data_IF_944562288809
#
_entry.id   IF_944562288809
#
_cell.length_a   1.000
_cell.length_b   1.000
_cell.length_c   1.000
_cell.angle_alpha   90.00
_cell.angle_beta   90.00
_cell.angle_gamma   90.00
#
_symmetry.space_group_name_H-M   'P 1'
#
loop_
_entity.id
_entity.type
_entity.pdbx_description
1 polymer ?
#
# COMPACT_ATOMS: atom_id res chain seq x y z
N UNK A 1 -41.53 -31.77 53.16
CA UNK A 1 -42.21 -30.17 52.71
C UNK A 1 -40.92 -29.64 52.00
N UNK A 2 -40.18 -30.28 50.92
CA UNK A 2 -39.00 -29.67 50.46
C UNK A 2 -39.12 -28.88 49.28
N UNK A 3 -38.78 -27.36 49.82
CA UNK A 3 -38.75 -26.60 48.25
C UNK A 3 -37.36 -26.44 47.80
N UNK A 4 -37.26 -26.79 46.43
CA UNK A 4 -36.44 -26.91 45.21
C UNK A 4 -35.96 -25.59 44.88
N UNK A 5 -35.98 -24.94 44.90
CA UNK A 5 -35.06 -23.37 44.38
C UNK A 5 -34.13 -23.67 42.79
N UNK A 6 -34.63 -23.81 41.60
CA UNK A 6 -33.65 -23.24 40.60
C UNK A 6 -33.34 -22.23 40.84
N UNK A 7 -32.22 -21.93 40.35
CA UNK A 7 -31.32 -20.49 40.07
C UNK A 7 -30.57 -20.83 38.61
N UNK A 8 -31.22 -20.08 37.59
CA UNK A 8 -30.94 -19.89 36.67
C UNK A 8 -30.09 -19.15 36.30
N UNK A 9 -28.81 -19.04 36.31
CA UNK A 9 -27.40 -18.31 35.49
C UNK A 9 -27.72 -17.68 34.26
N UNK A 10 -28.26 -16.46 34.35
CA UNK A 10 -28.14 -15.76 32.78
C UNK A 10 -26.37 -15.46 32.43
N UNK A 11 -25.69 -16.23 31.48
CA UNK A 11 -24.57 -15.58 31.53
C UNK A 11 -24.11 -14.84 30.11
N UNK A 12 -24.09 -13.34 30.67
CA UNK A 12 -24.17 -12.57 29.58
C UNK A 12 -22.45 -12.90 28.79
N UNK A 13 -22.82 -13.46 27.35
CA UNK A 13 -21.46 -13.60 26.18
C UNK A 13 -21.59 -12.18 25.82
N UNK A 14 -20.55 -11.25 26.03
CA UNK A 14 -19.61 -10.32 25.86
C UNK A 14 -19.58 -10.49 24.06
N UNK A 15 -20.14 -10.71 23.16
CA UNK A 15 -19.48 -10.41 21.88
C UNK A 15 -18.19 -9.39 21.87
N UNK A 16 -16.98 -10.50 21.13
CA UNK A 16 -15.88 -9.17 20.91
C UNK A 16 -16.36 -8.69 19.92
N UNK A 17 -16.28 -7.35 19.43
CA UNK A 17 -16.19 -6.46 18.37
C UNK A 17 -15.17 -7.22 17.63
N UNK A 18 -15.53 -7.78 16.25
CA UNK A 18 -14.09 -8.41 15.72
C UNK A 18 -13.59 -6.52 15.21
N UNK A 19 -12.11 -6.88 14.73
CA UNK A 19 -11.28 -5.32 14.17
C UNK A 19 -11.88 -5.33 13.07
N UNK A 20 -12.12 -3.76 12.70
CA UNK A 20 -12.87 -3.36 11.56
C UNK A 20 -11.86 -3.80 10.39
N UNK A 21 -12.67 -4.21 9.49
CA UNK A 21 -11.89 -4.80 8.05
C UNK A 21 -10.48 -3.55 7.64
N UNK A 22 -10.16 -3.95 6.76
CA UNK A 22 -8.87 -2.53 6.39
C UNK A 22 -10.03 -1.52 5.87
N UNK A 23 -10.53 -1.76 4.93
CA UNK A 23 -11.63 -0.85 4.46
C UNK A 23 -12.46 0.32 5.17
N UNK A 24 -13.18 -0.59 6.47
CA UNK A 24 -13.44 0.30 7.64
C UNK A 24 -11.80 1.25 8.15
N UNK A 25 -11.49 0.74 8.63
CA UNK A 25 -9.81 1.48 8.97
C UNK A 25 -9.96 2.93 7.92
N UNK A 26 -9.65 2.22 6.91
CA UNK A 26 -9.09 3.53 5.91
C UNK A 26 -10.23 4.77 5.93
N UNK A 27 -11.40 4.42 5.90
CA UNK A 27 -12.55 5.12 6.02
C UNK A 27 -12.29 6.67 7.48
N UNK A 28 -12.17 5.27 8.24
CA UNK A 28 -11.69 5.91 9.51
C UNK A 28 -10.38 7.31 9.62
N UNK A 29 -9.75 7.20 9.45
CA UNK A 29 -8.85 7.93 8.81
C UNK A 29 -9.07 9.33 8.09
N UNK A 30 -9.57 9.43 7.45
CA UNK A 30 -10.35 10.05 6.54
C UNK A 30 -11.31 11.04 7.53
N UNK A 31 -11.86 10.24 8.52
CA UNK A 31 -13.33 11.16 9.16
C UNK A 31 -12.57 11.33 10.62
N UNK A 32 -10.57 11.05 10.88
CA UNK A 32 -10.70 11.72 12.45
C UNK A 32 -9.26 11.87 12.02
N UNK A 33 -8.72 13.40 11.88
CA UNK A 33 -7.83 13.77 11.87
C UNK A 33 -6.93 13.63 13.15
N UNK A 34 -7.14 13.54 14.12
CA UNK A 34 -6.51 12.90 15.24
C UNK A 34 -5.47 11.45 15.31
N UNK A 35 -5.87 11.02 14.39
CA UNK A 35 -4.91 9.66 13.44
C UNK A 35 -3.97 9.98 13.28
N UNK A 36 -3.64 11.33 12.73
CA UNK A 36 -2.85 11.65 11.59
C UNK A 36 -1.08 12.44 12.78
N UNK A 37 -0.62 11.76 12.97
CA UNK A 37 0.53 12.73 13.77
C UNK A 37 1.22 13.41 12.83
N UNK A 38 1.20 14.74 12.93
CA UNK A 38 2.03 15.58 12.35
C UNK A 38 3.52 15.39 13.40
N UNK A 39 4.64 15.85 12.25
CA UNK A 39 6.05 15.65 13.43
C UNK A 39 6.96 17.27 12.74
N UNK A 40 7.92 17.04 13.29
CA UNK A 40 8.81 18.53 12.93
C UNK A 40 8.06 19.87 12.58
N UNK A 41 7.51 20.38 13.42
CA UNK A 41 6.74 21.55 13.68
C UNK A 41 6.11 21.55 12.46
N UNK A 42 5.48 20.48 11.72
CA UNK A 42 4.43 20.01 11.25
C UNK A 42 3.09 20.37 11.59
N UNK A 43 2.05 21.42 11.06
CA UNK A 43 0.63 20.98 11.36
C UNK A 43 0.18 20.43 11.56
N UNK A 44 -1.22 20.07 12.61
CA UNK A 44 -1.84 18.48 12.77
C UNK A 44 -3.07 18.98 11.29
N UNK A 45 -3.09 17.82 10.92
CA UNK A 45 -4.00 17.37 10.02
C UNK A 45 -5.77 18.28 10.53
N UNK A 46 -6.48 18.90 9.64
CA UNK A 46 -7.81 18.84 10.05
C UNK A 46 -8.97 18.75 8.99
N UNK A 47 -10.20 18.40 9.58
CA UNK A 47 -10.73 18.11 8.88
C UNK A 47 -11.54 19.46 8.29
N UNK A 48 -12.39 19.25 7.08
CA UNK A 48 -13.45 20.24 6.45
C UNK A 48 -14.65 20.17 7.00
N UNK A 49 -15.00 20.95 7.79
CA UNK A 49 -16.52 21.17 8.43
C UNK A 49 -17.45 20.72 6.99
N UNK A 50 -18.67 19.90 7.51
CA UNK A 50 -19.81 19.78 6.80
C UNK A 50 -19.38 18.84 5.38
N UNK A 51 -18.05 19.11 4.77
CA UNK A 51 -17.83 17.91 4.11
C UNK A 51 -18.42 16.42 3.50
N UNK A 52 -19.32 16.39 2.47
CA UNK A 52 -19.39 15.33 2.52
C UNK A 52 -19.15 14.73 0.42
N UNK A 53 -18.29 13.44 0.75
CA UNK A 53 -17.67 13.19 1.47
C UNK A 53 -16.63 13.75 2.12
N UNK A 54 -16.30 13.44 3.99
CA UNK A 54 -15.29 13.87 4.14
C UNK A 54 -13.91 13.76 3.94
N UNK A 55 -13.94 15.30 4.04
CA UNK A 55 -11.99 15.32 3.67
C UNK A 55 -11.25 15.88 4.77
N UNK A 56 -10.18 15.62 4.53
CA UNK A 56 -9.08 16.30 5.46
C UNK A 56 -7.92 17.11 4.85
N UNK A 57 -7.72 18.09 5.17
CA UNK A 57 -6.99 19.53 4.83
C UNK A 57 -5.24 19.53 5.23
N UNK A 58 -4.30 19.28 4.61
CA UNK A 58 -3.09 19.24 5.46
C UNK A 58 -2.73 20.53 4.62
N UNK A 59 -2.16 21.31 6.21
CA UNK A 59 -1.56 22.34 5.35
C UNK A 59 -0.03 22.30 5.45
N UNK A 60 0.77 23.32 4.61
CA UNK A 60 2.29 23.22 4.13
C UNK A 60 2.53 24.80 4.19
N UNK A 61 2.90 24.87 5.21
CA UNK A 61 3.73 26.50 5.78
C UNK A 61 4.98 26.94 5.64
N UNK A 62 5.04 26.28 4.18
CA UNK A 62 6.40 26.41 3.89
C UNK A 62 7.47 27.66 3.92
N UNK A 63 6.51 28.84 3.93
CA UNK A 63 6.73 30.10 3.96
C UNK A 63 7.77 30.97 5.59
N UNK A 64 6.94 29.41 6.55
CA UNK A 64 7.54 30.09 7.63
C UNK A 64 8.39 28.47 8.15
N UNK A 65 8.76 27.86 7.75
CA UNK A 65 9.19 26.10 7.91
C UNK A 65 10.41 26.22 6.98
N UNK A 66 11.89 26.31 8.17
CA UNK A 66 13.16 25.99 7.00
C UNK A 66 12.89 24.38 6.90
N UNK A 67 12.50 23.52 7.41
CA UNK A 67 12.43 22.30 6.91
C UNK A 67 11.91 21.58 5.01
N UNK A 68 12.82 20.72 4.70
CA UNK A 68 12.60 20.45 3.21
C UNK A 68 10.72 20.04 2.78
N UNK A 69 10.28 19.47 4.04
CA UNK A 69 9.39 18.79 3.93
C UNK A 69 8.45 19.21 5.15
N UNK A 70 7.28 19.33 5.17
CA UNK A 70 6.29 18.47 6.00
C UNK A 70 5.43 17.49 5.92
N UNK A 71 5.18 16.69 6.78
CA UNK A 71 4.36 14.88 6.57
C UNK A 71 3.86 14.54 8.47
N UNK A 72 2.86 13.96 7.81
CA UNK A 72 1.90 12.91 8.46
C UNK A 72 1.79 11.78 8.96
N UNK A 73 2.20 11.26 9.72
CA UNK A 73 1.61 9.81 9.64
C UNK A 73 0.71 9.20 10.14
N UNK A 74 0.03 7.99 9.72
CA UNK A 74 -0.78 7.44 10.19
C UNK A 74 -1.14 5.54 10.36
N UNK A 75 -0.84 5.29 11.55
CA UNK A 75 -1.62 4.18 11.95
C UNK A 75 -2.64 3.03 11.08
N UNK A 76 -1.38 2.23 10.58
CA UNK A 76 -3.27 1.37 9.15
C UNK A 76 -2.51 -0.13 9.98
N UNK A 77 -3.54 -1.37 9.04
CA UNK A 77 -3.08 -2.85 8.67
C UNK A 77 -3.10 -2.86 7.29
N UNK A 78 -2.16 -2.76 6.69
CA UNK A 78 -2.63 -3.47 5.16
C UNK A 78 -1.90 -4.20 4.43
N UNK A 79 -2.48 -5.02 3.50
CA UNK A 79 -1.67 -5.86 2.59
C UNK A 79 -2.35 -5.62 1.68
N UNK A 80 -0.85 -4.64 0.42
CA UNK A 80 -1.10 -3.96 -0.64
C UNK A 80 -0.19 -4.97 -1.27
N UNK A 81 -0.69 -6.37 -1.30
CA UNK A 81 0.13 -7.25 -2.33
C UNK A 81 -0.77 -8.53 -2.90
N UNK A 82 -0.67 -9.36 -3.83
CA UNK A 82 -1.76 -10.00 -4.77
C UNK A 82 -2.82 -8.58 -5.79
N UNK A 83 -2.32 -7.82 -6.30
CA UNK A 83 -3.03 -6.85 -7.15
C UNK A 83 -4.02 -6.07 -6.42
N UNK A 84 -3.56 -5.49 -4.72
CA UNK A 84 -4.47 -4.77 -4.66
C UNK A 84 -3.46 -3.04 -4.73
N UNK A 85 -4.19 -2.35 -5.00
CA UNK A 85 -4.17 -0.73 -5.50
C UNK A 85 -4.51 -0.06 -3.85
N UNK A 86 -3.48 1.04 -3.52
CA UNK A 86 -4.28 2.05 -2.64
C UNK A 86 -4.84 3.03 -3.57
N UNK A 87 -6.23 3.42 -3.32
CA UNK A 87 -6.40 4.94 -3.80
C UNK A 87 -6.91 5.63 -2.65
N UNK A 88 -6.88 6.90 -3.52
CA UNK A 88 -7.82 8.05 -2.74
C UNK A 88 -7.75 9.75 -3.72
N UNK A 89 -8.25 10.35 -3.24
CA UNK A 89 -8.66 11.34 -3.97
C UNK A 89 -7.66 12.76 -3.22
N UNK A 90 -6.86 13.64 -4.44
CA UNK A 90 -6.26 14.63 -3.99
C UNK A 90 -6.50 15.89 -4.46
N UNK A 91 -7.03 16.89 -3.92
CA UNK A 91 -7.34 18.16 -4.51
C UNK A 91 -5.58 19.35 -3.75
N UNK A 92 -5.64 20.22 -4.41
CA UNK A 92 -4.54 21.31 -3.79
C UNK A 92 -5.17 22.96 -4.32
N UNK A 93 -5.49 23.53 -4.05
CA UNK A 93 -6.23 25.30 -4.20
C UNK A 93 -4.72 25.52 -4.98
N UNK A 94 -3.72 25.38 -3.98
CA UNK A 94 -2.44 25.72 -5.15
C UNK A 94 -1.30 25.13 -5.46
N UNK A 95 -1.05 24.07 -5.79
CA UNK A 95 -0.08 23.11 -5.83
C UNK A 95 1.11 23.58 -6.29
N UNK A 96 1.37 24.53 -6.99
CA UNK A 96 2.84 25.24 -7.16
C UNK A 96 4.00 25.03 -5.97
N UNK A 97 3.70 26.00 -4.72
CA UNK A 97 4.80 24.94 -4.09
C UNK A 97 5.21 23.97 -3.55
N UNK A 98 4.32 22.88 -3.95
CA UNK A 98 4.52 21.36 -3.51
C UNK A 98 5.23 21.14 -4.78
N UNK A 99 6.74 20.84 -4.58
CA UNK A 99 7.72 20.15 -5.25
C UNK A 99 7.06 18.56 -5.59
N UNK A 100 7.32 18.04 -4.90
CA UNK A 100 6.47 16.93 -4.82
C UNK A 100 5.73 16.17 -3.59
N UNK A 101 4.37 15.84 -3.80
CA UNK A 101 3.86 15.09 -2.76
C UNK A 101 3.85 13.46 -2.95
N UNK A 102 4.29 12.63 -1.84
CA UNK A 102 4.30 11.60 -1.65
C UNK A 102 3.77 11.08 -0.64
N UNK A 103 3.34 9.67 -1.38
CA UNK A 103 2.48 8.89 -0.25
C UNK A 103 3.58 7.03 0.00
N UNK A 104 4.23 7.20 1.37
CA UNK A 104 4.79 6.24 1.97
C UNK A 104 4.13 5.14 2.73
N UNK A 105 4.35 3.87 2.43
CA UNK A 105 3.78 2.96 3.23
C UNK A 105 4.58 2.21 4.07
N UNK A 106 5.07 2.07 5.35
CA UNK A 106 6.03 1.70 6.20
C UNK A 106 5.64 -0.14 6.24
N UNK A 107 6.54 -0.67 6.04
CA UNK A 107 6.59 -2.13 6.62
C UNK A 107 7.67 -2.43 7.09
N UNK A 108 7.86 -2.98 8.15
CA UNK A 108 9.26 -3.33 8.69
C UNK A 108 10.40 -2.14 9.00
N UNK A 109 11.30 -2.47 8.41
CA UNK A 109 12.49 -1.46 9.09
C UNK A 109 13.13 -0.46 7.52
N UNK A 110 11.84 -0.56 6.70
CA UNK A 110 12.06 0.67 5.39
C UNK A 110 10.28 0.84 5.37
N UNK A 111 10.38 1.90 4.24
CA UNK A 111 9.17 2.27 3.24
C UNK A 111 9.43 2.09 1.97
N UNK A 112 7.83 2.05 1.40
CA UNK A 112 7.67 1.90 0.17
C UNK A 112 7.17 3.35 -0.47
N UNK A 113 7.96 4.26 -1.12
CA UNK A 113 7.38 5.40 -1.47
C UNK A 113 6.59 5.90 -3.18
N UNK A 114 5.73 6.31 -3.25
CA UNK A 114 5.30 6.42 -4.66
C UNK A 114 4.52 7.58 -4.66
N UNK A 115 4.67 8.65 -5.88
CA UNK A 115 4.37 10.05 -5.86
C UNK A 115 3.12 10.04 -6.56
N UNK A 116 2.13 11.26 -5.72
CA UNK A 116 0.75 11.12 -5.92
C UNK A 116 0.20 12.44 -6.08
N UNK A 117 1.30 13.50 -7.10
CA UNK A 117 0.35 14.97 -7.30
C UNK A 117 -0.83 15.11 -7.53
N UNK A 118 -1.59 16.20 -7.02
CA UNK A 118 -2.78 16.86 -7.74
C UNK A 118 -2.70 17.03 -8.70
N UNK A 119 -3.93 17.42 -9.54
CA UNK A 119 -3.97 17.79 -10.58
C UNK A 119 -3.63 19.74 -10.51
N UNK A 120 -3.15 20.39 -11.46
CA UNK A 120 -2.80 21.44 -11.55
C UNK A 120 -3.49 22.82 -11.89
N UNK A 121 -5.01 22.23 -12.23
CA UNK A 121 -6.17 23.20 -11.68
C UNK A 121 -6.66 23.36 -10.41
N UNK A 122 -6.36 22.57 -9.61
CA UNK A 122 -6.37 22.56 -8.43
C UNK A 122 -8.01 21.48 -8.25
N UNK A 123 -8.28 21.17 -9.16
CA UNK A 123 -9.77 19.94 -9.11
C UNK A 123 -8.54 18.58 -7.99
N UNK A 124 -10.24 18.56 -7.77
CA UNK A 124 -9.94 16.58 -7.20
C UNK A 124 -9.29 15.81 -8.20
N UNK A 125 -8.84 14.89 -8.11
CA UNK A 125 -7.66 13.98 -8.83
C UNK A 125 -8.10 12.40 -8.35
N UNK A 126 -7.76 11.63 -8.75
CA UNK A 126 -8.65 9.78 -8.17
C UNK A 126 -6.70 9.89 -8.24
N UNK A 127 -5.98 9.57 -7.37
CA UNK A 127 -4.89 8.82 -7.33
C UNK A 127 -5.08 7.47 -6.71
N UNK A 128 -4.15 6.46 -7.76
CA UNK A 128 -3.68 4.90 -7.87
C UNK A 128 -2.34 4.77 -7.56
N UNK A 129 -2.25 3.85 -6.16
CA UNK A 129 -0.63 3.31 -6.27
C UNK A 129 -0.92 2.45 -6.37
N UNK A 130 -0.21 1.79 -7.37
CA UNK A 130 -0.13 0.18 -7.41
C UNK A 130 1.11 -0.35 -6.89
N UNK A 131 1.61 -1.76 -7.16
CA UNK A 131 2.75 -2.36 -6.89
C UNK A 131 4.49 -1.58 -7.49
N UNK A 132 3.49 -1.42 -8.75
CA UNK A 132 4.61 -1.17 -9.62
C UNK A 132 5.30 0.39 -9.27
N UNK A 133 4.45 1.03 -8.73
CA UNK A 133 4.41 2.81 -8.57
C UNK A 133 5.74 2.80 -7.63
N UNK A 134 5.66 1.49 -6.56
CA UNK A 134 5.96 1.66 -5.38
C UNK A 134 8.01 1.67 -5.32
N UNK A 135 8.79 2.30 -4.71
CA UNK A 135 9.75 2.53 -4.65
C UNK A 135 10.62 2.14 -2.94
N UNK A 136 11.29 1.07 -2.72
CA UNK A 136 11.70 1.10 -1.49
C UNK A 136 12.58 1.85 -1.53
N UNK A 137 12.87 2.18 0.25
CA UNK A 137 13.24 3.12 0.66
C UNK A 137 13.75 2.55 2.12
N UNK A 138 15.20 2.13 2.53
CA UNK A 138 15.51 1.56 3.43
C UNK A 138 15.54 -0.09 3.22
N UNK A 139 14.93 -1.04 4.27
CA UNK A 139 15.14 -2.34 4.19
C UNK A 139 13.52 -2.58 4.61
N UNK A 140 12.42 -2.42 3.58
CA UNK A 140 10.86 -3.07 3.64
C UNK A 140 10.88 -4.33 3.84
N UNK A 141 10.30 -5.14 4.49
CA UNK A 141 9.42 -6.65 5.05
C UNK A 141 8.90 -6.79 4.26
N UNK A 142 8.35 -6.40 3.03
CA UNK A 142 6.56 -6.50 2.12
C UNK A 142 5.85 -5.51 2.05
N UNK A 143 5.26 -6.19 0.75
CA UNK A 143 3.34 -5.08 0.79
C UNK A 143 2.44 -5.97 1.61
N UNK A 144 2.58 -7.49 1.95
CA UNK A 144 1.92 -7.61 3.00
C UNK A 144 1.33 -7.20 4.71
N UNK A 145 2.86 -6.14 4.74
CA UNK A 145 2.90 -6.29 6.62
C UNK A 145 3.01 -4.38 6.42
N UNK A 146 1.94 -3.74 5.78
CA UNK A 146 1.99 -2.61 5.47
C UNK A 146 1.48 -1.94 7.32
N UNK A 147 1.75 -1.35 7.75
CA UNK A 147 1.30 -1.26 9.34
C UNK A 147 1.68 0.73 9.66
N UNK A 148 2.33 1.66 8.73
CA UNK A 148 1.83 2.89 8.21
C UNK A 148 1.93 3.47 7.09
N UNK A 149 0.92 4.59 7.09
CA UNK A 149 0.86 5.89 6.00
C UNK A 149 1.72 7.07 6.35
N UNK A 150 2.35 7.60 5.45
CA UNK A 150 2.81 9.18 5.59
C UNK A 150 2.23 9.20 4.82
N UNK A 151 1.72 11.27 4.31
CA UNK A 151 1.97 11.81 3.64
C UNK A 151 2.89 12.72 3.62
N UNK A 152 3.45 13.03 2.91
CA UNK A 152 4.45 14.07 2.75
C UNK A 152 4.70 15.21 1.38
N UNK A 153 4.59 16.03 2.16
CA UNK A 153 4.31 17.13 1.10
C UNK A 153 6.52 18.03 1.03
N UNK A 154 6.78 17.88 0.30
CA UNK A 154 8.23 18.25 -0.19
C UNK A 154 8.08 19.67 -1.11
N UNK A 155 8.48 20.88 0.10
CA UNK A 155 8.93 22.22 -0.18
C UNK A 155 9.77 22.26 -1.76
N UNK A 156 9.11 23.41 -2.52
CA UNK A 156 9.29 23.35 -3.61
C UNK A 156 9.62 25.08 -3.63
N UNK A 157 8.63 25.91 -2.87
CA UNK A 157 8.81 27.22 -2.90
C UNK A 157 9.00 27.82 -1.70
N UNK A 158 9.23 29.09 -1.09
CA UNK A 158 8.57 29.49 0.42
C UNK A 158 7.14 30.10 0.25
N UNK A 159 6.23 29.47 -0.19
CA UNK A 159 5.05 30.32 -0.06
C UNK A 159 4.15 29.00 0.29
N UNK A 160 3.38 29.33 1.41
CA UNK A 160 2.45 28.49 1.93
C UNK A 160 1.50 27.61 1.06
N UNK A 161 0.81 26.79 1.59
CA UNK A 161 -0.12 26.27 0.58
C UNK A 161 -1.14 25.25 1.39
N UNK A 162 -1.90 24.42 1.16
CA UNK A 162 -2.34 23.00 1.36
C UNK A 162 -3.03 22.07 0.27
N UNK A 163 -3.34 20.70 1.16
CA UNK A 163 -3.87 19.69 -0.06
C UNK A 163 -4.61 19.14 0.46
N UNK A 164 -5.75 18.58 0.09
CA UNK A 164 -6.84 17.98 0.46
C UNK A 164 -6.64 16.64 0.16
N UNK A 165 -7.23 15.80 0.88
CA UNK A 165 -7.31 14.44 0.84
C UNK A 165 -9.46 13.42 1.08
N UNK A 166 -9.65 12.80 0.07
CA UNK A 166 -10.65 12.14 0.53
C UNK A 166 -10.63 10.96 0.04
N UNK A 167 -11.66 9.97 0.25
CA UNK A 167 -11.84 8.77 -0.44
C UNK A 167 -10.77 7.82 -0.06
N UNK A 168 -10.36 7.72 0.85
CA UNK A 168 -9.21 6.28 0.93
C UNK A 168 -10.18 4.76 0.53
N UNK A 169 -9.32 4.12 0.24
CA UNK A 169 -9.72 2.67 -0.36
C UNK A 169 -8.97 1.95 -0.90
N UNK A 170 -9.26 0.61 -0.84
CA UNK A 170 -8.44 -0.67 -1.61
C UNK A 170 -9.09 -1.10 -2.47
N UNK A 171 -8.31 -0.79 -4.14
CA UNK A 171 -9.03 -1.43 -5.39
C UNK A 171 -8.38 -2.70 -5.18
N UNK A 172 -9.00 -4.05 -5.36
CA UNK A 172 -8.86 -5.43 -5.91
C UNK A 172 -9.02 -5.44 -7.40
N UNK A 173 -7.98 -5.25 -8.05
CA UNK A 173 -8.24 -5.94 -9.67
C UNK A 173 -7.74 -7.73 -9.38
N UNK A 174 -8.57 -8.33 -10.20
CA UNK A 174 -8.20 -10.05 -10.47
C UNK A 174 -7.05 -9.54 -11.38
N UNK A 175 -5.79 -10.51 -11.68
CA UNK A 175 -4.71 -10.51 -11.75
C UNK A 175 -4.72 -12.06 -12.04
N UNK A 176 -4.74 -12.04 -13.52
CA UNK A 176 -4.62 -13.70 -13.85
C UNK A 176 -3.03 -13.72 -13.63
N UNK A 177 -2.37 -12.75 -13.95
CA UNK A 177 -0.51 -13.55 -14.00
C UNK A 177 -0.05 -12.48 -12.40
N UNK A 178 0.77 -13.26 -12.03
CA UNK A 178 1.66 -13.35 -11.04
C UNK A 178 3.27 -13.69 -10.95
N UNK A 179 3.60 -12.32 -10.95
CA UNK A 179 4.95 -12.48 -10.91
C UNK A 179 5.65 -12.07 -9.25
N UNK A 180 6.69 -13.64 -9.43
CA UNK A 180 7.77 -13.22 -8.09
C UNK A 180 9.27 -12.91 -8.25
N UNK A 181 8.67 -11.55 -7.05
CA UNK A 181 10.03 -10.93 -7.10
C UNK A 181 10.92 -11.46 -6.03
N UNK A 182 11.87 -11.69 -6.65
CA UNK A 182 13.54 -12.58 -6.74
C UNK A 182 13.78 -11.97 -4.91
N UNK A 183 13.10 -11.93 -4.20
CA UNK A 183 13.40 -11.15 -2.77
C UNK A 183 13.84 -12.12 -2.02
N UNK A 184 14.09 -13.55 -1.97
CA UNK A 184 15.13 -14.28 -2.01
C UNK A 184 16.16 -14.24 -2.35
N UNK A 185 16.61 -13.05 -3.10
CA UNK A 185 17.88 -12.55 -3.38
C UNK A 185 18.43 -11.06 -2.43
N UNK A 186 17.64 -10.73 -1.38
CA UNK A 186 17.93 -9.55 -1.08
C UNK A 186 19.36 -8.96 -0.41
N UNK A 187 20.48 -9.97 0.13
CA UNK A 187 21.25 -10.56 0.91
C UNK A 187 22.63 -10.46 -0.64
N UNK A 188 21.86 -10.39 -1.39
CA UNK A 188 23.19 -11.16 -2.79
C UNK A 188 23.63 -9.84 -3.53
N UNK A 189 24.60 -10.38 -4.30
CA UNK A 189 24.96 -9.26 -5.13
C UNK A 189 23.89 -9.24 -6.48
N UNK A 190 22.79 -9.48 -6.54
CA UNK A 190 21.87 -9.98 -7.70
C UNK A 190 20.65 -8.84 -7.45
N UNK A 191 20.52 -8.63 -6.28
CA UNK A 191 19.20 -8.44 -5.48
C UNK A 191 18.96 -6.94 -6.51
N UNK A 192 19.91 -5.82 -6.88
CA UNK A 192 19.54 -4.78 -7.60
C UNK A 192 19.35 -5.38 -9.34
N UNK A 193 19.76 -6.55 -9.72
CA UNK A 193 19.25 -6.77 -10.83
C UNK A 193 17.91 -7.23 -10.83
N UNK A 194 17.85 -8.45 -9.79
CA UNK A 194 16.33 -8.94 -9.78
C UNK A 194 15.09 -8.56 -9.46
N UNK A 195 15.59 -6.91 -8.75
CA UNK A 195 14.45 -5.87 -8.53
C UNK A 195 14.05 -5.08 -9.87
N UNK A 196 15.18 -4.96 -10.55
CA UNK A 196 14.95 -4.48 -11.86
C UNK A 196 14.37 -5.23 -13.51
N UNK A 197 14.86 -6.46 -13.29
CA UNK A 197 14.18 -7.42 -14.15
C UNK A 197 12.51 -7.80 -13.08
N UNK A 198 11.60 -7.47 -12.39
CA UNK A 198 10.57 -7.66 -11.84
C UNK A 198 9.83 -6.50 -12.28
N UNK A 199 10.52 -5.49 -11.98
CA UNK A 199 9.90 -3.88 -12.34
C UNK A 199 10.00 -3.67 -13.81
N UNK A 200 10.51 -4.03 -14.77
CA UNK A 200 11.24 -3.91 -16.00
C UNK A 200 9.42 -4.80 -16.67
N UNK A 201 9.65 -5.83 -16.36
CA UNK A 201 8.35 -6.64 -16.54
C UNK A 201 7.07 -6.84 -16.33
N UNK A 202 6.82 -5.89 -15.61
CA UNK A 202 5.77 -5.17 -14.70
C UNK A 202 4.97 -4.03 -15.68
N UNK A 203 6.14 -3.57 -16.36
CA UNK A 203 5.81 -2.29 -17.07
C UNK A 203 5.65 -2.72 -18.46
N UNK A 204 5.60 -3.85 -18.71
CA UNK A 204 6.09 -4.61 -20.39
C UNK A 204 3.88 -4.77 -19.74
N UNK A 205 3.77 -5.77 -19.13
CA UNK A 205 2.58 -6.49 -18.79
C UNK A 205 1.55 -4.85 -18.96
N UNK A 206 1.64 -4.14 -17.74
CA UNK A 206 1.02 -2.99 -17.53
C UNK A 206 0.93 -2.08 -19.31
N UNK A 207 1.56 -2.04 -19.83
CA UNK A 207 1.82 -1.60 -21.04
C UNK A 207 0.67 -2.45 -22.19
N UNK A 208 0.85 -3.42 -21.76
CA UNK A 208 0.63 -4.41 -22.62
C UNK A 208 -1.30 -4.58 -22.56
N UNK A 209 -1.44 -4.22 -21.74
CA UNK A 209 -3.00 -3.91 -20.28
C UNK A 209 -3.25 -5.20 -19.92
N UNK A 210 -2.45 -6.39 -19.79
CA UNK A 210 -2.19 -7.33 -18.86
C UNK A 210 -2.13 -7.02 -17.66
N UNK A 211 -3.14 -7.07 -16.63
CA UNK A 211 -3.06 -6.98 -15.11
C UNK A 211 -2.41 -8.05 -14.34
N UNK A 212 -1.08 -7.78 -13.74
CA UNK A 212 -0.22 -8.88 -13.08
C UNK A 212 -0.48 -8.18 -11.22
N UNK A 213 0.07 -9.13 -10.34
CA UNK A 213 0.13 -9.16 -9.04
C UNK A 213 1.38 -9.61 -8.49
N UNK A 214 1.64 -9.25 -7.60
CA UNK A 214 2.92 -9.75 -7.30
C UNK A 214 2.71 -10.21 -5.87
N UNK A 215 4.55 -11.27 -5.78
CA UNK A 215 4.27 -11.51 -4.67
C UNK A 215 5.74 -11.98 -4.20
N UNK A 216 6.45 -12.19 -3.06
CA UNK A 216 7.57 -12.83 -2.73
C UNK A 216 8.02 -13.90 -2.82
N UNK A 217 9.23 -14.08 -3.79
CA UNK A 217 9.07 -15.80 -3.93
C UNK A 217 9.97 -16.45 -2.62
N UNK A 218 10.33 -15.74 -1.98
CA UNK A 218 10.48 -16.25 -0.50
C UNK A 218 9.12 -16.53 0.20
N UNK A 219 7.90 -15.99 -0.36
CA UNK A 219 7.11 -16.48 0.70
C UNK A 219 5.62 -16.77 -0.30
N UNK A 220 5.57 -17.47 -1.09
CA UNK A 220 4.95 -17.55 -2.05
C UNK A 220 3.58 -19.06 -1.21
N UNK A 221 2.62 -18.52 -1.04
CA UNK A 221 1.95 -19.50 -0.38
C UNK A 221 0.33 -20.23 -2.02
N UNK A 222 -0.17 -21.19 -1.43
CA UNK A 222 -0.71 -22.15 -2.90
C UNK A 222 -2.42 -21.26 -3.01
N UNK A 223 -2.19 -20.23 -1.56
CA UNK A 223 -3.59 -19.57 -1.47
C UNK A 223 -3.47 -18.28 -2.35
N UNK A 224 -2.16 -18.13 -2.86
CA UNK A 224 -2.02 -16.91 -3.99
C UNK A 224 -1.76 -17.13 -5.10
N UNK A 225 -2.28 -18.29 -5.25
CA UNK A 225 -2.10 -18.98 -6.70
C UNK A 225 -3.73 -19.14 -6.94
N UNK A 226 -4.47 -18.72 -6.07
CA UNK A 226 -6.31 -18.76 -6.45
C UNK A 226 -6.31 -17.91 -7.85
N UNK A 227 -6.93 -18.60 -8.36
CA UNK A 227 -7.19 -17.21 -10.12
C UNK A 227 -5.72 -16.91 -10.70
N UNK A 228 -4.89 -16.97 -10.36
CA UNK A 228 -3.87 -16.90 -11.01
C UNK A 228 -3.81 -18.44 -12.74
N UNK A 229 -3.00 -18.02 -13.71
CA UNK A 229 -3.30 -18.51 -14.64
C UNK A 229 -1.62 -18.74 -15.23
N UNK A 230 -1.01 -17.53 -14.48
CA UNK A 230 0.31 -17.55 -14.73
C UNK A 230 1.56 -16.99 -13.81
N UNK A 231 2.56 -17.80 -13.99
CA UNK A 231 3.24 -16.93 -12.82
C UNK A 231 4.41 -16.43 -13.67
N UNK A 232 5.14 -15.47 -13.30
CA UNK A 232 6.17 -15.44 -13.94
C UNK A 232 7.78 -14.99 -12.78
N UNK A 233 8.90 -15.46 -13.22
CA UNK A 233 9.93 -15.35 -12.26
C UNK A 233 11.12 -14.70 -13.26
N UNK A 234 11.20 -13.40 -13.05
CA UNK A 234 11.88 -12.39 -13.96
C UNK A 234 13.14 -12.52 -13.01
N UNK A 235 14.22 -12.79 -13.35
CA UNK A 235 15.88 -12.89 -12.53
C UNK A 235 15.77 -13.84 -11.59
N UNK A 236 14.78 -15.13 -11.48
CA UNK A 236 15.02 -15.84 -9.88
C UNK A 236 15.98 -17.05 -10.74
N UNK A 237 17.28 -16.88 -10.34
CA UNK A 237 18.59 -18.04 -10.35
C UNK A 237 18.04 -19.22 -9.73
N UNK A 238 17.45 -18.83 -8.17
CA UNK A 238 17.13 -20.16 -7.01
C UNK A 238 15.62 -19.77 -6.68
N UNK A 239 14.92 -20.94 -6.46
CA UNK A 239 14.10 -20.50 -5.83
C UNK A 239 14.08 -20.66 -4.13
N UNK A 240 13.26 -20.80 -2.88
CA UNK A 240 13.36 -21.99 -1.82
C UNK A 240 12.41 -23.12 -2.29
N UNK A 241 13.20 -24.41 -1.61
CA UNK A 241 12.12 -25.51 -1.91
C UNK A 241 10.46 -25.81 -1.91
N UNK A 242 10.05 -24.77 -0.65
CA UNK A 242 8.53 -24.50 -0.56
C UNK A 242 7.89 -23.86 -1.81
N UNK A 243 8.57 -23.14 -2.15
CA UNK A 243 8.40 -22.04 -3.69
C UNK A 243 8.39 -22.82 -4.42
N UNK A 244 9.56 -23.59 -4.76
CA UNK A 244 9.39 -24.92 -6.13
C UNK A 244 8.27 -25.46 -5.62
N UNK A 245 8.20 -26.36 -4.76
CA UNK A 245 6.86 -27.50 -5.00
C UNK A 245 5.81 -26.56 -4.89
N UNK A 246 5.15 -25.24 -4.77
CA UNK A 246 3.97 -24.46 -4.69
C UNK A 246 3.89 -24.30 -6.32
N UNK A 247 5.15 -24.04 -7.04
CA UNK A 247 4.56 -24.14 -8.14
C UNK A 247 4.62 -25.66 -9.10
N UNK A 248 5.60 -25.95 -8.89
CA UNK A 248 5.14 -27.29 -9.48
C UNK A 248 3.89 -28.32 -9.38
N UNK A 249 3.02 -28.19 -8.16
CA UNK A 249 1.35 -28.37 -7.67
C UNK A 249 1.00 -27.39 -9.03
N UNK A 250 1.48 -26.09 -8.56
CA UNK A 250 0.40 -24.69 -9.85
C UNK A 250 0.76 -25.93 -10.98
N UNK A 251 1.56 -26.08 -11.73
CA UNK A 251 1.67 -26.27 -12.96
C UNK A 251 1.23 -27.64 -13.14
N UNK A 252 1.01 -29.10 -12.23
CA UNK A 252 0.27 -29.82 -12.55
C UNK A 252 -0.88 -29.83 -12.65
N UNK A 253 -1.66 -28.59 -12.08
CA UNK A 253 -3.09 -28.27 -11.88
C UNK A 253 -3.61 -27.15 -13.14
N UNK A 254 -2.61 -26.92 -14.21
CA UNK A 254 -2.90 -26.50 -15.52
C UNK A 254 -2.34 -24.73 -15.49
N UNK A 255 -1.43 -24.74 -14.51
CA UNK A 255 -0.87 -22.94 -14.48
C UNK A 255 0.44 -23.49 -15.17
N UNK A 256 0.43 -21.67 -16.09
CA UNK A 256 1.58 -21.97 -16.94
C UNK A 256 2.97 -21.04 -16.11
N UNK A 257 3.79 -21.14 -16.61
CA UNK A 257 5.51 -20.82 -15.59
C UNK A 257 5.93 -19.67 -17.34
N UNK A 258 6.53 -18.92 -16.56
CA UNK A 258 7.29 -17.54 -17.55
C UNK A 258 8.28 -17.81 -16.55
N UNK A 259 10.07 -18.10 -16.66
CA UNK A 259 11.06 -18.10 -16.40
C UNK A 259 11.91 -17.45 -17.46
N UNK A 260 12.68 -16.49 -16.93
CA UNK A 260 14.15 -15.85 -17.58
C UNK A 260 15.12 -15.09 -16.46
N UNK A 261 16.37 -15.25 -17.25
CA UNK A 261 17.40 -14.38 -16.18
C UNK A 261 17.91 -13.30 -16.96
N UNK A 262 17.96 -13.15 -18.35
CA UNK A 262 17.90 -11.80 -18.86
C UNK A 262 16.40 -11.54 -19.41
N UNK A 263 16.12 -10.03 -19.48
CA UNK A 263 14.73 -9.72 -19.89
C UNK A 263 15.12 -10.04 -21.37
N UNK A 264 14.01 -10.66 -22.34
CA UNK A 264 13.91 -10.18 -23.70
C UNK A 264 14.28 -8.86 -24.20
#
# INVERSE_FOLDING_TARGET
MFCLAAAAAMGTAAAALAAPGPASALAELIRDPSLWSARNDTPPATAIESAQPPVLNFNCPFASLPDRRVFWDAPVALDLEAGRSFRFEVASPDPAPIRRLTVYFRSGQGWYGADAYPAADGDWKTIRISTTDLRPEGRPSGLHAIDRIRLAAWRGDAVDTSFQVRNFGLDVRPAPVLILRPDSLAETAEAGAGRAAARRTARILERAGVAASFRSDAALSPADLTGIHLVVLPHNPALPPATLETIADFLRSGGRLLGFYQVP
#
